data_IF_758203846740
#
_entry.id   IF_758203846740
#
_cell.length_a   1.000
_cell.length_b   1.000
_cell.length_c   1.000
_cell.angle_alpha   90.00
_cell.angle_beta   90.00
_cell.angle_gamma   90.00
#
_symmetry.space_group_name_H-M   'P 1'
#
loop_
_entity.id
_entity.type
_entity.pdbx_description
1 polymer ?
#
# COMPACT_ATOMS: atom_id res chain seq x y z
N UNK A 1 -17.68 -4.42 -1.61
CA UNK A 1 -16.26 -3.61 -1.24
C UNK A 1 -15.76 -2.82 -2.87
N UNK A 2 -15.44 -1.31 -2.23
CA UNK A 2 -14.83 -1.11 -3.57
C UNK A 2 -13.44 -1.84 -4.23
N UNK A 3 -13.24 -1.33 -5.32
CA UNK A 3 -11.87 -1.73 -6.28
C UNK A 3 -10.73 -1.54 -5.19
N UNK A 4 -9.56 -2.61 -5.03
CA UNK A 4 -9.33 -2.55 -4.33
C UNK A 4 -7.72 -3.38 -4.56
N UNK A 5 -6.34 -2.86 -3.82
CA UNK A 5 -4.83 -3.93 -4.26
C UNK A 5 -4.01 -3.23 -3.41
N UNK A 6 -3.69 -4.59 -2.97
CA UNK A 6 -2.69 -4.53 -1.56
C UNK A 6 -0.86 -4.72 -2.40
N UNK A 7 -0.44 -3.50 -1.57
CA UNK A 7 0.44 -3.33 -2.07
C UNK A 7 2.09 -3.69 -1.20
N UNK A 8 1.93 -4.94 -1.53
CA UNK A 8 3.19 -5.76 -0.51
C UNK A 8 4.78 -5.67 -1.06
N UNK A 9 5.60 -5.84 0.16
CA UNK A 9 6.77 -5.89 -0.46
C UNK A 9 7.94 -7.57 -0.37
N UNK A 10 8.60 -7.43 -0.73
CA UNK A 10 9.65 -8.84 -0.47
C UNK A 10 10.31 -8.45 0.85
N UNK A 11 10.50 -7.56 1.37
CA UNK A 11 11.00 -7.41 2.30
C UNK A 11 10.66 -5.49 3.45
N UNK A 12 11.28 -5.55 4.75
CA UNK A 12 10.99 -3.84 5.04
C UNK A 12 12.29 -3.44 4.24
N UNK A 13 11.88 -1.74 3.47
CA UNK A 13 13.02 -1.15 3.34
C UNK A 13 12.67 -1.78 1.34
N UNK A 14 11.77 -1.99 0.89
CA UNK A 14 11.21 -2.53 -0.38
C UNK A 14 10.79 -1.56 -1.13
N UNK A 15 10.52 -0.73 -0.48
CA UNK A 15 9.56 0.77 -0.89
C UNK A 15 8.30 0.43 -1.18
N UNK A 16 7.85 -0.47 -0.49
CA UNK A 16 5.92 0.01 -0.47
C UNK A 16 5.70 0.89 0.11
N UNK A 17 5.72 2.20 0.69
CA UNK A 17 5.42 3.10 0.81
C UNK A 17 5.47 4.17 -0.65
N UNK A 18 6.88 4.01 -1.12
CA UNK A 18 7.05 4.55 -2.60
C UNK A 18 6.27 4.45 -3.23
N UNK A 19 5.75 3.30 -3.07
CA UNK A 19 4.80 2.59 -4.25
C UNK A 19 3.92 3.30 -4.09
N UNK A 20 3.11 2.80 -2.60
CA UNK A 20 2.11 2.90 -2.25
C UNK A 20 1.40 4.26 -2.35
N UNK A 21 2.31 5.67 -1.91
CA UNK A 21 1.75 6.85 -1.97
C UNK A 21 2.24 7.69 -3.83
N UNK A 22 3.19 6.83 -3.65
CA UNK A 22 3.54 7.49 -6.01
C UNK A 22 1.69 6.92 -6.55
N UNK A 23 1.09 5.50 -6.25
CA UNK A 23 0.04 5.07 -6.70
C UNK A 23 -1.39 5.89 -6.55
N UNK A 24 -1.67 6.13 -5.51
CA UNK A 24 -2.09 7.13 -4.48
C UNK A 24 -2.41 8.60 -5.25
N UNK A 25 -1.41 9.27 -5.02
CA UNK A 25 -0.97 10.47 -5.73
C UNK A 25 -1.26 10.44 -6.85
N UNK A 26 -0.53 9.54 -7.89
CA UNK A 26 -0.89 9.37 -9.63
C UNK A 26 -2.62 9.08 -9.80
N UNK A 27 -2.85 8.23 -9.00
CA UNK A 27 -4.41 7.99 -9.44
C UNK A 27 -5.61 8.68 -8.71
N UNK A 28 -4.85 9.90 -8.24
CA UNK A 28 -5.46 11.08 -7.08
C UNK A 28 -5.52 12.34 -8.80
N UNK A 29 -4.10 12.49 -9.68
CA UNK A 29 -4.19 13.21 -10.21
C UNK A 29 -4.93 12.86 -11.78
N UNK A 30 -5.44 11.80 -11.89
CA UNK A 30 -5.95 11.25 -12.80
C UNK A 30 -7.69 11.69 -12.24
N UNK A 31 -8.08 12.39 -10.97
CA UNK A 31 -9.47 12.61 -10.79
C UNK A 31 -10.15 11.84 -10.29
N UNK A 32 -9.25 10.32 -9.87
CA UNK A 32 -10.22 9.35 -8.78
C UNK A 32 -10.00 9.61 -7.28
N UNK A 33 -11.05 9.01 -6.59
CA UNK A 33 -11.01 9.39 -5.18
C UNK A 33 -10.52 8.49 -4.71
N UNK A 34 -9.29 8.30 -4.20
CA UNK A 34 -8.53 7.15 -3.75
C UNK A 34 -8.60 7.36 -2.43
N UNK A 35 -8.70 5.62 -1.43
CA UNK A 35 -8.39 5.61 -0.35
C UNK A 35 -6.90 4.95 -0.01
N UNK A 36 -6.35 5.36 1.29
CA UNK A 36 -5.15 4.95 1.21
C UNK A 36 -5.14 4.70 2.67
N UNK A 37 -4.83 2.99 2.73
CA UNK A 37 -5.18 2.39 4.15
C UNK A 37 -3.68 1.87 4.24
N UNK A 38 -2.76 1.54 5.50
CA UNK A 38 -2.05 0.83 5.94
C UNK A 38 -2.29 -0.28 6.76
N UNK A 39 -1.63 -1.62 6.50
CA UNK A 39 -1.61 -2.82 7.38
C UNK A 39 -0.99 -2.51 8.47
N UNK A 40 -1.17 -2.83 10.06
CA UNK A 40 -0.66 -2.76 10.93
C UNK A 40 -0.86 -1.49 11.63
N UNK A 41 -0.04 -0.84 12.71
CA UNK A 41 -0.85 -0.29 14.03
C UNK A 41 0.68 1.26 13.85
N UNK A 42 0.70 1.24 12.39
CA UNK A 42 1.57 2.65 12.04
C UNK A 42 1.00 3.59 11.99
N UNK A 43 1.55 5.04 12.90
CA UNK A 43 1.39 6.19 12.94
C UNK A 43 2.01 7.28 11.64
N UNK A 44 2.71 6.86 11.38
CA UNK A 44 3.53 8.02 10.27
C UNK A 44 3.06 7.66 8.74
N UNK A 45 2.68 6.10 8.43
CA UNK A 45 2.21 6.11 6.75
C UNK A 45 1.01 6.69 5.80
N UNK A 46 0.05 6.38 7.26
CA UNK A 46 -1.07 7.06 7.09
C UNK A 46 -1.05 8.49 6.92
N UNK A 47 -0.29 9.36 7.23
CA UNK A 47 -0.31 10.58 7.40
C UNK A 47 0.28 11.07 5.69
N UNK A 48 1.17 10.01 5.07
CA UNK A 48 1.76 10.39 4.22
C UNK A 48 0.66 10.52 3.05
N UNK A 49 -0.23 8.94 3.46
CA UNK A 49 -1.11 8.70 2.16
C UNK A 49 -2.68 9.72 2.55
N UNK A 50 -2.26 10.57 3.71
CA UNK A 50 -3.60 11.75 3.71
C UNK A 50 -3.11 12.56 2.80
N UNK A 51 -1.92 13.27 2.73
CA UNK A 51 -1.71 13.93 2.32
C UNK A 51 -1.95 13.72 0.38
N UNK A 52 -1.72 12.58 -0.23
CA UNK A 52 -1.59 11.85 -1.07
C UNK A 52 -2.84 11.67 -1.67
N UNK A 53 -3.83 11.16 -1.03
CA UNK A 53 -4.53 11.30 -0.92
C UNK A 53 -5.82 12.57 -1.08
N UNK A 54 -5.84 13.45 -0.27
CA UNK A 54 -6.48 14.09 0.38
C UNK A 54 -7.73 13.56 1.14
N UNK A 55 -7.65 11.90 1.61
CA UNK A 55 -8.77 12.06 2.62
C UNK A 55 -7.92 11.42 3.68
N UNK A 56 -8.46 11.10 4.96
CA UNK A 56 -7.79 10.63 5.99
C UNK A 56 -6.58 9.11 6.03
N UNK A 57 -5.76 9.03 5.94
CA UNK A 57 -5.23 7.62 5.67
C UNK A 57 -5.34 6.89 7.36
N UNK A 58 -5.58 5.53 7.21
CA UNK A 58 -6.18 4.48 7.99
C UNK A 58 -5.31 3.18 8.03
N UNK A 59 -4.69 2.37 9.42
CA UNK A 59 -4.80 1.83 9.87
C UNK A 59 -5.87 0.12 9.94
N UNK A 60 -5.05 -1.13 9.12
CA UNK A 60 -6.20 -2.17 9.25
C UNK A 60 -5.31 -2.90 10.32
N UNK A 61 -5.65 -3.17 11.57
CA UNK A 61 -4.64 -4.07 12.48
C UNK A 61 -5.57 -5.36 12.82
N UNK A 62 -5.03 -6.38 12.06
CA UNK A 62 -6.11 -7.90 12.20
C UNK A 62 -5.24 -8.41 14.01
N UNK A 63 -4.32 -7.99 14.38
CA UNK A 63 -4.07 -8.16 15.81
C UNK A 63 -4.93 -7.32 16.60
N UNK A 64 -4.61 -6.13 16.55
CA UNK A 64 -5.37 -5.14 17.50
C UNK A 64 -7.05 -5.04 17.53
N UNK A 65 -7.36 -5.12 16.40
CA UNK A 65 -8.97 -5.18 16.28
C UNK A 65 -9.51 -6.11 15.88
N UNK A 66 -8.97 -7.05 15.54
CA UNK A 66 -9.86 -8.43 15.30
C UNK A 66 -9.49 -8.84 13.59
N UNK A 67 -9.38 -10.09 13.02
CA UNK A 67 -9.40 -10.33 11.55
C UNK A 67 -10.99 -10.01 11.23
N UNK A 68 -12.10 -9.74 11.60
CA UNK A 68 -13.09 -9.76 11.06
C UNK A 68 -13.40 -8.38 10.96
N UNK A 69 -13.00 -7.54 11.86
CA UNK A 69 -13.37 -6.05 11.94
C UNK A 69 -12.16 -5.25 10.68
N UNK A 70 -11.37 -6.50 9.94
CA UNK A 70 -10.97 -5.60 8.17
C UNK A 70 -11.50 -5.43 7.38
N UNK A 71 -12.67 -6.16 6.98
CA UNK A 71 -13.03 -5.72 5.80
C UNK A 71 -14.27 -4.62 6.07
N UNK A 72 -15.39 -4.88 7.15
CA UNK A 72 -15.75 -3.65 7.66
C UNK A 72 -15.06 -2.44 7.56
N UNK A 73 -14.51 -2.31 8.11
CA UNK A 73 -13.39 -0.91 8.29
C UNK A 73 -12.65 -0.44 6.97
N UNK A 74 -12.73 -1.54 5.87
CA UNK A 74 -11.86 -0.78 4.59
C UNK A 74 -13.73 -0.56 4.13
N UNK A 75 -14.72 -1.04 4.45
CA UNK A 75 -15.81 -0.45 3.55
C UNK A 75 -16.28 1.11 4.68
N UNK A 76 -16.25 1.12 5.60
CA UNK A 76 -16.01 2.48 6.14
C UNK A 76 -15.20 3.25 5.58
N UNK A 77 -14.03 3.37 5.63
CA UNK A 77 -12.93 4.35 5.40
C UNK A 77 -13.01 4.10 4.07
N UNK A 78 -13.55 3.61 2.89
CA UNK A 78 -13.51 3.59 1.43
C UNK A 78 -14.99 4.13 0.99
N UNK A 79 -15.70 4.49 1.74
CA UNK A 79 -17.26 5.23 1.10
C UNK A 79 -16.51 6.32 0.69
N UNK A 80 -17.39 6.31 -0.53
CA UNK A 80 -17.34 7.42 -1.59
C UNK A 80 -15.56 7.31 -2.36
N UNK A 81 -14.91 6.48 -2.11
CA UNK A 81 -13.95 6.47 -2.86
C UNK A 81 -14.01 5.49 -4.02
N UNK A 82 -13.24 5.98 -4.86
CA UNK A 82 -13.08 4.94 -6.46
C UNK A 82 -12.69 3.76 -6.76
N UNK A 83 -11.13 3.71 -5.17
CA UNK A 83 -10.65 2.48 -5.64
C UNK A 83 -9.61 2.68 -3.97
N UNK A 84 -9.63 1.54 -3.10
CA UNK A 84 -8.48 1.67 -2.24
C UNK A 84 -7.05 0.92 -2.79
N UNK A 85 -5.99 1.77 -2.03
CA UNK A 85 -4.63 1.30 -2.23
C UNK A 85 -4.30 0.81 -0.47
N UNK A 86 -4.09 -0.25 -0.56
CA UNK A 86 -3.42 -0.99 0.85
C UNK A 86 -2.47 -1.23 0.64
N UNK A 87 -1.56 -0.78 1.82
CA UNK A 87 0.05 -0.53 1.63
C UNK A 87 0.36 -2.05 2.99
N UNK A 88 0.89 -2.42 2.66
CA UNK A 88 1.76 -3.59 3.39
C UNK A 88 2.56 -2.93 4.27
N UNK A 89 2.96 -3.81 5.59
CA UNK A 89 4.28 -4.06 6.44
C UNK A 89 5.24 -4.98 6.49
N UNK A 90 5.97 -4.81 6.46
CA UNK A 90 7.44 -5.86 6.58
C UNK A 90 7.26 -6.46 4.87
N UNK A 91 7.86 -7.82 5.24
CA UNK A 91 7.49 -8.45 3.53
C UNK A 91 6.01 -9.42 3.74
N UNK A 92 5.65 -9.50 3.09
CA UNK A 92 4.44 -10.41 2.48
C UNK A 92 3.54 -11.26 3.69
N UNK A 93 4.51 -12.22 4.11
CA UNK A 93 4.66 -13.69 4.94
C UNK A 93 5.09 -13.15 6.22
N UNK A 94 4.89 -11.44 6.38
CA UNK A 94 5.87 -11.83 7.92
C UNK A 94 4.67 -10.93 8.82
N UNK A 95 4.18 -11.91 9.75
CA UNK A 95 2.93 -11.53 10.43
C UNK A 95 3.77 -11.39 11.97
N UNK A 96 2.71 -10.96 13.03
CA UNK A 96 2.87 -11.36 14.28
C UNK A 96 3.83 -12.13 14.91
N UNK A 97 4.64 -12.21 15.84
CA UNK A 97 5.55 -12.80 16.30
C UNK A 97 5.09 -14.40 16.66
N UNK A 98 5.62 -15.25 16.51
CA UNK A 98 5.41 -16.69 16.98
C UNK A 98 3.74 -17.11 16.85
N UNK A 99 2.70 -15.99 15.65
CA UNK A 99 1.28 -16.27 15.63
C UNK A 99 1.55 -16.23 14.18
N UNK A 100 1.97 -17.05 13.31
CA UNK A 100 2.06 -17.76 12.04
C UNK A 100 2.10 -16.44 11.24
N UNK A 101 0.76 -16.52 9.88
CA UNK A 101 0.13 -15.34 9.49
C UNK A 101 -0.33 -14.07 10.03
N UNK A 102 -0.95 -14.43 11.14
CA UNK A 102 -1.43 -13.32 11.81
C UNK A 102 -1.05 -11.85 11.71
N UNK A 103 -2.28 -11.30 11.54
CA UNK A 103 -1.50 -9.59 11.04
C UNK A 103 -0.36 -9.45 9.74
N UNK A 104 0.25 -10.29 9.52
CA UNK A 104 0.80 -10.20 8.00
C UNK A 104 0.29 -9.23 7.12
N UNK A 105 0.61 -8.71 6.11
CA UNK A 105 0.02 -8.35 4.84
C UNK A 105 -0.98 -9.14 4.04
N UNK A 106 0.23 -10.30 3.64
CA UNK A 106 -0.80 -11.73 3.26
C UNK A 106 -1.84 -11.99 4.10
N UNK A 107 -2.14 -11.82 5.33
CA UNK A 107 -3.25 -12.39 5.84
C UNK A 107 -4.70 -11.29 5.86
N UNK A 108 -3.89 -9.66 5.95
CA UNK A 108 -5.02 -9.03 5.46
C UNK A 108 -5.50 -8.81 3.97
N UNK A 109 -4.77 -9.42 3.17
CA UNK A 109 -5.10 -9.51 1.54
C UNK A 109 -6.00 -10.80 1.26
N UNK A 110 -5.98 -11.65 2.42
CA UNK A 110 -6.97 -12.81 2.17
C UNK A 110 -8.29 -12.63 2.57
N UNK A 111 -7.94 -11.60 3.67
CA UNK A 111 -9.59 -10.69 4.79
C UNK A 111 -10.17 -10.19 4.20
N UNK A 112 -9.58 -9.23 3.06
CA UNK A 112 -9.65 -8.75 1.40
C UNK A 112 -10.25 -8.84 0.60
N UNK A 113 -9.88 -10.28 0.53
CA UNK A 113 -10.22 -10.98 -1.06
C UNK A 113 -9.30 -10.32 -2.16
N UNK A 114 -8.51 -9.50 -1.96
CA UNK A 114 -7.46 -8.84 -2.65
C UNK A 114 -6.29 -8.86 -3.72
N UNK A 115 -6.52 -8.66 -4.58
CA UNK A 115 -5.39 -8.88 -5.48
C UNK A 115 -3.69 -8.32 -4.93
N UNK A 116 -2.68 -8.73 -5.05
CA UNK A 116 -1.36 -8.35 -4.29
C UNK A 116 -0.54 -7.94 -5.48
N UNK A 117 0.13 -6.15 -5.59
CA UNK A 117 0.96 -6.06 -6.50
C UNK A 117 2.06 -5.87 -5.60
N UNK A 118 3.19 -6.91 -5.86
CA UNK A 118 4.31 -7.47 -5.30
C UNK A 118 5.75 -6.02 -5.32
N UNK A 119 6.02 -5.61 -4.08
CA UNK A 119 7.31 -4.61 -5.02
C UNK A 119 8.36 -5.19 -4.17
N UNK A 120 9.15 -5.53 -5.67
CA UNK A 120 11.00 -6.13 -5.44
C UNK A 120 11.75 -5.09 -5.73
N UNK A 121 12.52 -4.95 -4.52
CA UNK A 121 13.88 -4.19 -4.60
C UNK A 121 14.74 -4.69 -5.58
N UNK A 122 14.87 -4.34 -7.24
CA UNK A 122 15.52 -4.74 -7.99
C UNK A 122 17.05 -4.50 -8.13
N UNK A 123 17.89 -3.72 -7.10
CA UNK A 123 18.76 -2.62 -7.38
C UNK A 123 19.95 -3.31 -7.37
N UNK A 124 20.11 -4.80 -7.02
CA UNK A 124 21.20 -5.74 -6.86
C UNK A 124 20.44 -6.94 -7.65
N UNK A 125 19.97 -7.12 -8.62
CA UNK A 125 19.11 -8.23 -9.44
C UNK A 125 19.10 -8.07 -10.87
N UNK A 126 18.96 -9.23 -11.68
CA UNK A 126 18.50 -9.19 -12.30
C UNK A 126 17.67 -10.54 -12.80
N UNK A 127 18.05 -11.61 -13.47
CA UNK A 127 17.25 -13.13 -13.79
C UNK A 127 16.83 -13.77 -12.19
N UNK A 128 17.82 -13.08 -11.23
CA UNK A 128 17.48 -13.95 -9.72
C UNK A 128 16.11 -13.20 -9.30
N UNK A 129 15.80 -12.30 -9.98
CA UNK A 129 14.12 -11.81 -9.36
C UNK A 129 12.84 -12.24 -9.52
N UNK A 130 13.29 -13.14 -10.86
CA UNK A 130 12.36 -14.32 -11.11
C UNK A 130 12.24 -15.46 -10.42
N UNK A 131 13.33 -15.55 -9.54
CA UNK A 131 13.16 -17.39 -8.22
C UNK A 131 12.22 -16.66 -6.79
N UNK A 132 12.37 -15.12 -6.65
CA UNK A 132 11.48 -14.03 -6.02
C UNK A 132 10.48 -14.16 -6.00
N UNK A 133 9.80 -13.90 -7.31
CA UNK A 133 8.83 -13.35 -7.46
C UNK A 133 8.06 -14.96 -7.81
N UNK A 134 8.42 -16.15 -8.12
CA UNK A 134 7.73 -17.39 -8.21
C UNK A 134 7.82 -17.63 -6.87
N UNK A 135 8.98 -17.79 -5.46
CA UNK A 135 8.97 -17.93 -4.57
C UNK A 135 7.78 -17.48 -3.75
N UNK A 136 7.38 -16.05 -3.72
CA UNK A 136 6.05 -15.61 -3.31
C UNK A 136 5.09 -15.68 -3.85
N UNK A 137 4.90 -15.82 -5.21
CA UNK A 137 3.58 -16.70 -6.00
C UNK A 137 3.22 -17.79 -5.72
N UNK A 138 4.11 -18.61 -5.18
CA UNK A 138 3.57 -20.42 -5.06
C UNK A 138 3.67 -20.51 -3.66
N UNK A 139 4.39 -19.88 -2.59
CA UNK A 139 4.05 -20.12 -1.18
C UNK A 139 3.22 -20.51 -0.38
N UNK A 140 1.96 -19.56 -1.03
CA UNK A 140 0.98 -19.38 -0.32
C UNK A 140 -0.38 -19.28 -1.45
N UNK A 141 -0.79 -20.44 -1.69
CA UNK A 141 -2.02 -20.43 -2.83
C UNK A 141 -3.41 -19.93 -3.11
N UNK A 142 -3.43 -19.27 -1.32
CA UNK A 142 -4.51 -18.46 -1.37
C UNK A 142 -4.07 -16.85 -1.12
N UNK A 143 -3.01 -16.80 -1.85
CA UNK A 143 -3.12 -14.93 -2.04
C UNK A 143 -2.43 -15.03 -3.33
N UNK A 144 -3.02 -14.01 -4.49
CA UNK A 144 -3.06 -13.20 -5.39
C UNK A 144 -2.07 -12.98 -5.71
N UNK A 145 -0.86 -12.92 -6.25
CA UNK A 145 0.04 -11.98 -6.53
C UNK A 145 0.30 -12.12 -8.20
N UNK A 146 -0.79 -10.76 -8.32
CA UNK A 146 -1.54 -10.19 -9.20
C UNK A 146 -0.48 -9.50 -10.34
N UNK A 147 0.64 -8.78 -9.99
CA UNK A 147 1.33 -8.27 -10.61
C UNK A 147 2.85 -8.03 -9.92
N UNK A 148 3.53 -7.33 -10.49
CA UNK A 148 4.97 -6.67 -9.69
C UNK A 148 5.45 -5.27 -10.01
N UNK A 149 5.83 -4.64 -9.53
CA UNK A 149 6.14 -3.59 -9.60
C UNK A 149 7.83 -4.03 -9.02
N UNK A 150 8.86 -3.21 -10.37
CA UNK A 150 10.32 -3.08 -9.79
C UNK A 150 10.50 -1.58 -9.41
N UNK A 151 11.36 -1.93 -7.95
CA UNK A 151 11.86 -0.67 -7.43
C UNK A 151 13.29 -0.59 -7.33
N UNK A 152 13.71 0.89 -7.66
CA UNK A 152 15.18 0.95 -7.40
C UNK A 152 16.24 0.57 -9.17
N UNK A 153 15.12 0.54 -9.89
CA UNK A 153 15.86 -0.02 -11.07
C UNK A 153 16.66 0.88 -12.09
N UNK A 154 18.19 0.33 -12.18
CA UNK A 154 19.27 1.70 -12.88
C UNK A 154 19.23 1.86 -13.82
N UNK A 155 18.79 1.19 -15.04
CA UNK A 155 18.37 1.35 -16.59
C UNK A 155 17.72 1.15 -17.49
N UNK A 156 17.16 1.55 -18.70
CA UNK A 156 16.49 1.14 -19.46
C UNK A 156 16.90 -0.57 -19.65
N UNK A 157 17.64 -0.76 -20.23
CA UNK A 157 18.40 -2.44 -20.35
C UNK A 157 18.19 -2.96 -18.69
N UNK A 158 18.40 -2.86 -17.26
CA UNK A 158 18.02 -3.41 -16.79
C UNK A 158 16.50 -3.70 -16.29
N UNK A 159 15.96 -2.58 -16.91
CA UNK A 159 14.47 -2.69 -17.03
C UNK A 159 13.76 -4.14 -18.07
N UNK A 160 14.61 -4.42 -19.24
CA UNK A 160 14.02 -5.10 -20.14
C UNK A 160 14.37 -6.58 -19.28
N UNK A 161 16.13 -6.73 -19.02
CA UNK A 161 16.31 -7.99 -18.36
C UNK A 161 15.28 -8.61 -16.80
N UNK A 162 14.78 -7.52 -16.63
CA UNK A 162 13.41 -7.88 -15.47
C UNK A 162 12.40 -8.92 -16.22
N UNK A 163 12.03 -7.82 -16.97
CA UNK A 163 11.04 -7.85 -17.64
C UNK A 163 11.26 -9.41 -17.85
N UNK A 164 12.12 -9.59 -19.28
CA UNK A 164 12.41 -10.81 -20.18
C UNK A 164 12.43 -12.17 -18.45
N UNK A 165 13.64 -11.28 -17.45
CA UNK A 165 13.10 -12.56 -16.58
C UNK A 165 11.54 -12.99 -15.76
N UNK A 166 11.22 -12.51 -15.91
CA UNK A 166 9.55 -12.53 -15.36
C UNK A 166 8.73 -13.26 -16.78
N UNK A 167 8.87 -13.17 -17.91
CA UNK A 167 7.71 -13.67 -19.03
C UNK A 167 7.51 -14.80 -18.60
N UNK A 168 8.70 -16.13 -18.12
CA UNK A 168 7.74 -17.41 -18.33
C UNK A 168 6.80 -17.65 -17.14
N UNK A 169 7.03 -16.66 -16.13
CA UNK A 169 6.34 -16.94 -14.73
C UNK A 169 4.68 -16.27 -15.29
N UNK A 170 4.29 -15.63 -16.34
CA UNK A 170 3.57 -15.21 -16.66
C UNK A 170 2.93 -13.82 -15.76
N UNK A 171 3.47 -13.30 -15.03
CA UNK A 171 2.95 -12.47 -14.15
C UNK A 171 3.12 -10.76 -14.84
N UNK A 172 2.25 -9.95 -14.72
CA UNK A 172 2.40 -9.05 -15.33
C UNK A 172 3.06 -8.02 -14.61
N UNK A 173 4.30 -7.34 -15.22
CA UNK A 173 5.48 -6.02 -14.64
C UNK A 173 4.74 -4.99 -14.79
N UNK A 174 3.78 -4.55 -14.06
CA UNK A 174 3.20 -3.22 -14.36
C UNK A 174 3.84 -1.89 -14.23
N UNK A 175 5.23 -2.21 -13.37
CA UNK A 175 6.22 -1.01 -13.41
C UNK A 175 7.36 -1.25 -12.65
N UNK A 176 8.29 -0.17 -13.66
CA UNK A 176 10.01 -0.44 -12.72
C UNK A 176 10.29 1.33 -12.57
N UNK A 177 10.15 1.59 -11.30
CA UNK A 177 10.43 2.84 -10.47
C UNK A 177 12.00 2.95 -10.48
N UNK A 178 12.72 4.03 -11.43
CA UNK A 178 13.54 4.24 -11.52
C UNK A 178 14.64 4.48 -10.23
N UNK A 179 15.93 4.52 -9.72
CA UNK A 179 16.21 5.22 -8.77
C UNK A 179 17.22 6.15 -9.28
N UNK A 180 16.21 7.09 -8.44
CA UNK A 180 16.33 8.55 -8.47
C UNK A 180 16.67 9.03 -7.13
N UNK A 181 17.52 9.58 -6.50
CA UNK A 181 17.77 10.45 -5.19
C UNK A 181 17.13 11.28 -4.71
N UNK A 182 16.50 11.95 -6.36
CA UNK A 182 15.35 13.28 -5.41
C UNK A 182 14.67 12.42 -5.90
N UNK A 183 13.86 11.17 -5.85
CA UNK A 183 12.28 10.56 -5.46
C UNK A 183 12.54 9.46 -4.81
N UNK A 184 13.83 9.19 -3.86
CA UNK A 184 14.56 8.73 -2.67
C UNK A 184 13.39 9.33 -1.95
N UNK A 185 12.63 9.27 -1.66
CA UNK A 185 11.75 9.36 -0.30
C UNK A 185 12.86 8.90 0.69
N UNK A 186 12.71 10.29 1.76
CA UNK A 186 14.33 9.49 2.69
C UNK A 186 13.43 8.40 3.29
N UNK A 187 13.61 7.55 2.92
CA UNK A 187 13.65 6.10 3.83
C UNK A 187 13.29 6.07 5.36
N UNK A 188 15.15 6.28 5.43
CA UNK A 188 15.23 6.98 6.83
C UNK A 188 14.22 7.89 7.71
N UNK A 189 13.45 9.08 6.68
CA UNK A 189 13.62 10.31 7.31
C UNK A 189 11.83 10.79 6.81
N UNK A 190 11.59 10.01 5.80
CA UNK A 190 9.82 9.43 6.12
C UNK A 190 9.39 8.96 6.89
N UNK A 191 9.94 7.26 7.41
CA UNK A 191 9.66 7.02 8.47
C UNK A 191 9.35 7.02 9.92
N UNK A 192 10.19 8.42 9.91
CA UNK A 192 10.33 9.28 11.48
C UNK A 192 10.03 10.30 11.91
N UNK A 193 9.47 11.45 10.74
CA UNK A 193 9.17 12.20 10.83
C UNK A 193 7.62 12.85 10.18
N UNK A 194 6.61 12.75 11.29
CA UNK A 194 5.14 13.37 10.90
C UNK A 194 5.39 14.08 9.85
N UNK A 195 4.53 14.07 8.93
CA UNK A 195 3.87 14.59 7.68
C UNK A 195 3.42 16.45 7.84
N UNK A 196 3.83 16.35 9.48
CA UNK A 196 3.19 17.72 9.73
C UNK A 196 4.12 18.59 9.48
N UNK A 197 5.36 18.27 10.20
CA UNK A 197 6.67 19.00 10.49
C UNK A 197 7.38 20.07 9.32
N UNK A 198 7.33 19.26 7.88
CA UNK A 198 8.16 19.82 7.04
C UNK A 198 6.98 19.71 5.45
N UNK A 199 5.54 20.37 5.95
CA UNK A 199 4.49 19.95 4.74
C UNK A 199 4.69 20.67 3.47
N UNK A 200 5.40 21.76 3.18
CA UNK A 200 5.81 22.43 2.01
C UNK A 200 6.83 21.02 1.06
N UNK A 201 7.89 20.59 1.78
CA UNK A 201 8.90 19.76 0.88
C UNK A 201 8.31 18.12 1.41
N UNK A 202 7.40 18.01 1.54
CA UNK A 202 6.76 16.95 1.61
C UNK A 202 5.59 16.31 0.54
N UNK A 203 4.85 17.59 0.27
CA UNK A 203 3.95 18.01 -1.16
C UNK A 203 4.87 17.74 -2.42
N UNK A 204 5.53 18.74 -2.13
CA UNK A 204 6.75 18.36 -3.52
C UNK A 204 7.32 17.10 -3.83
N UNK A 205 7.85 16.41 -2.54
CA UNK A 205 8.13 14.97 -2.74
C UNK A 205 7.11 14.09 -3.12
N UNK A 206 6.10 14.00 -2.54
CA UNK A 206 4.51 13.61 -3.10
C UNK A 206 4.47 13.19 -4.59
N UNK A 207 4.66 14.91 -4.84
CA UNK A 207 3.78 15.31 -6.26
C UNK A 207 4.91 14.74 -7.34
N UNK A 208 6.48 15.13 -6.83
CA UNK A 208 7.49 14.37 -8.09
C UNK A 208 7.01 12.99 -8.14
N UNK A 209 7.05 12.00 -7.18
CA UNK A 209 7.22 10.79 -6.89
C UNK A 209 5.46 10.13 -8.02
N UNK A 210 4.43 10.96 -7.80
CA UNK A 210 2.90 10.76 -8.38
C UNK A 210 3.59 10.69 -9.87
N UNK A 211 4.25 12.07 -10.51
CA UNK A 211 4.52 11.97 -11.33
C UNK A 211 5.44 10.77 -12.36
N UNK A 212 6.51 10.18 -11.36
CA UNK A 212 7.37 9.61 -11.64
C UNK A 212 6.43 7.78 -11.53
N UNK A 213 5.47 7.97 -11.05
CA UNK A 213 4.50 6.70 -10.92
C UNK A 213 3.83 6.95 -12.28
N UNK A 214 3.25 7.60 -12.28
CA UNK A 214 2.67 7.75 -13.88
C UNK A 214 3.37 7.70 -14.99
N UNK A 215 4.55 8.24 -15.04
CA UNK A 215 5.51 8.09 -16.17
C UNK A 215 5.50 6.67 -16.44
N UNK A 216 5.91 5.79 -14.84
CA UNK A 216 6.78 4.27 -15.28
C UNK A 216 5.84 3.26 -14.61
N UNK A 217 4.72 2.81 -14.40
CA UNK A 217 3.93 2.50 -13.98
C UNK A 217 2.25 2.28 -14.77
N UNK A 218 2.07 1.49 -15.09
CA UNK A 218 0.99 1.13 -15.59
C UNK A 218 -0.30 0.96 -15.04
N UNK A 219 -0.51 2.13 -14.74
CA UNK A 219 -1.72 2.67 -13.68
C UNK A 219 -3.12 1.90 -14.09
N UNK A 220 -3.64 1.92 -15.58
CA UNK A 220 -4.23 0.98 -15.91
C UNK A 220 -4.57 -0.44 -15.68
N UNK A 221 -3.25 -1.11 -16.00
CA UNK A 221 -3.41 -2.33 -15.40
C UNK A 221 -3.66 -2.68 -13.74
N UNK A 222 -3.04 -1.50 -13.19
CA UNK A 222 -3.11 -1.38 -11.38
C UNK A 222 -4.40 -1.23 -11.64
N UNK A 223 -5.27 0.15 -11.97
CA UNK A 223 -6.82 -0.56 -12.02
C UNK A 223 -7.44 -1.46 -12.41
N UNK A 224 -7.07 -2.14 -13.22
CA UNK A 224 -7.86 -3.27 -13.84
C UNK A 224 -7.80 -4.09 -12.69
N UNK A 225 -6.83 -4.58 -12.06
CA UNK A 225 -6.23 -5.88 -10.90
C UNK A 225 -7.26 -5.22 -9.47
N UNK A 226 -6.80 -3.98 -9.18
CA UNK A 226 -8.34 -3.56 -8.24
C UNK A 226 -9.59 -3.71 -8.42
N UNK A 227 -9.79 -3.66 -10.02
CA UNK A 227 -11.47 -4.00 -9.99
C UNK A 227 -11.59 -5.15 -10.29
N UNK A 228 -10.73 -5.83 -10.42
CA UNK A 228 -10.89 -7.76 -10.83
C UNK A 228 -10.95 -8.23 -8.99
N UNK A 229 -10.83 -7.76 -8.14
CA UNK A 229 -10.97 -7.95 -6.87
C UNK A 229 -12.34 -8.15 -6.77
N UNK A 230 -12.57 -9.54 -5.96
CA UNK A 230 -14.06 -9.56 -6.02
C UNK A 230 -15.60 -8.43 -5.15
N UNK A 231 -16.56 -8.81 -5.65
CA UNK A 231 -17.08 -8.02 -4.81
C UNK A 231 -17.67 -8.83 -3.46
N UNK A 232 -16.71 -8.08 -2.58
CA UNK A 232 -17.12 -8.48 -0.81
C UNK A 232 -18.42 -7.66 -0.42
N UNK A 233 -19.70 -8.08 0.18
CA UNK A 233 -20.57 -7.85 0.29
C UNK A 233 -20.35 -7.88 1.89
N UNK A 234 -21.45 -7.27 2.59
CA UNK A 234 -21.28 -7.07 3.90
C UNK A 234 -21.35 -5.24 4.44
N UNK A 235 -21.89 -5.59 5.92
CA UNK A 235 -21.55 -3.91 6.44
C UNK A 235 -20.66 -3.17 6.74
N UNK A 236 -20.51 -2.24 6.43
CA UNK A 236 -19.54 -1.07 6.93
C UNK A 236 -19.17 -1.58 8.43
N UNK A 237 -18.30 -1.05 9.12
CA UNK A 237 -18.26 -0.99 10.89
C UNK A 237 -18.89 0.62 10.88
N UNK A 238 -19.70 0.69 11.87
CA UNK A 238 -20.32 2.20 12.67
C UNK A 238 -20.38 2.01 13.74
N UNK A 239 -19.86 3.71 14.21
CA UNK A 239 -19.41 3.65 15.86
C UNK A 239 -20.82 3.44 16.44
N UNK A 240 -21.96 3.91 15.57
CA UNK A 240 -23.39 3.82 16.05
C UNK A 240 -24.20 2.52 16.12
N UNK A 241 -23.77 1.62 15.74
CA UNK A 241 -23.86 0.00 15.94
C UNK A 241 -22.88 -0.48 16.59
N UNK A 242 -21.51 -0.76 16.57
CA UNK A 242 -20.58 -1.34 17.34
C UNK A 242 -20.27 -0.72 18.63
N UNK A 243 -20.66 0.88 18.51
CA UNK A 243 -20.57 1.47 20.38
C UNK A 243 -21.70 2.24 20.44
N UNK A 244 -22.87 1.71 20.66
CA UNK A 244 -24.36 2.55 20.71
C UNK A 244 -24.72 3.44 22.72
N UNK A 245 -23.20 4.11 22.85
CA UNK A 245 -23.37 4.96 24.02
C UNK A 245 -23.72 6.19 22.98
N UNK A 246 -24.63 6.68 24.19
CA UNK A 246 -24.98 7.91 23.77
C UNK A 246 -23.84 8.87 24.01
N UNK A 247 -23.84 9.92 23.82
CA UNK A 247 -22.68 11.06 23.50
C UNK A 247 -22.59 11.52 25.64
N UNK A 248 -22.19 11.06 26.12
CA UNK A 248 -22.13 11.69 27.60
C UNK A 248 -20.88 12.52 28.21
N UNK A 249 -20.21 12.64 26.86
CA UNK A 249 -18.51 13.68 27.29
C UNK A 249 -18.17 14.57 25.97
N UNK A 250 -17.89 15.75 26.43
CA UNK A 250 -17.01 16.41 25.83
C UNK A 250 -15.75 16.13 25.63
N UNK A 251 -14.73 15.55 24.63
CA UNK A 251 -13.50 15.14 24.50
C UNK A 251 -12.69 16.68 23.67
N UNK A 252 -11.66 17.22 24.39
CA UNK A 252 -11.15 18.54 23.56
C UNK A 252 -9.50 17.37 23.50
N UNK A 253 -9.11 17.64 21.63
CA UNK A 253 -8.10 16.96 21.11
C UNK A 253 -7.04 18.00 20.96
N UNK A 254 -5.73 17.97 21.68
CA UNK A 254 -4.78 19.28 21.21
C UNK A 254 -4.36 18.64 20.30
N UNK A 255 -4.31 19.63 19.40
CA UNK A 255 -3.70 19.30 17.61
C UNK A 255 -2.41 20.48 17.36
N UNK A 256 -1.48 20.10 16.55
CA UNK A 256 -0.35 20.79 16.13
C UNK A 256 1.19 19.77 15.98
N UNK A 257 1.99 20.51 15.78
CA UNK A 257 3.20 20.04 15.69
C UNK A 257 4.03 19.03 16.75
N UNK A 258 3.89 20.02 17.68
CA UNK A 258 3.86 19.75 19.26
C UNK A 258 3.12 18.18 20.26
N UNK A 259 2.10 18.20 19.10
CA UNK A 259 1.27 16.90 19.84
C UNK A 259 1.19 16.02 18.85
N UNK A 260 1.94 15.58 17.48
CA UNK A 260 2.09 14.71 16.37
C UNK A 260 2.48 13.74 17.08
N UNK A 261 3.45 13.18 18.09
CA UNK A 261 3.89 11.75 18.87
C UNK A 261 3.43 11.81 20.79
#
# INVERSE_FOLDING_TARGET
MIPRVVVAGTSSGAGKTTVACGLIGALRARGLRVQGFKVGPDYIDPSYHAIASGRPGRNLDAFLSGPELIAPLVRHGGAGADVAVVEGVMGLFDGASGRGELASTGHVAKLLDAPVLLVVDASSMARSAAAIVHGYRTFDPQIDVAGVIFNRVGSDTHEELLREALEPLGVPVLGALRRDDRVTAPERHLGLVPAGERAGRIHEALATLAAATERYVDLDGVLALARAAPAAPGPAWSPQVDCPVAPAARVAIARGPAFSF
#
